data_IF_941634848415
#
_entry.id   IF_941634848415
#
_cell.length_a   1.000
_cell.length_b   1.000
_cell.length_c   1.000
_cell.angle_alpha   90.00
_cell.angle_beta   90.00
_cell.angle_gamma   90.00
#
_symmetry.space_group_name_H-M   'P 1'
#
loop_
_entity.id
_entity.type
_entity.pdbx_description
1 polymer ?
#
# COMPACT_ATOMS: atom_id res chain seq x y z
N UNK A 1 3.44 -17.20 -24.35
CA UNK A 1 4.17 -16.53 -23.44
C UNK A 1 3.03 -16.04 -22.39
N UNK A 2 3.44 -16.12 -21.26
CA UNK A 2 2.97 -15.66 -19.99
C UNK A 2 3.30 -14.08 -19.92
N UNK A 3 2.55 -13.36 -20.16
CA UNK A 3 3.44 -11.65 -19.98
C UNK A 3 2.88 -11.02 -18.35
N UNK A 4 3.14 -10.05 -18.18
CA UNK A 4 2.70 -9.73 -16.86
C UNK A 4 2.77 -10.83 -15.58
N UNK A 5 3.43 -11.46 -15.33
CA UNK A 5 3.64 -12.04 -14.54
C UNK A 5 4.11 -11.17 -12.86
N UNK A 6 4.34 -10.32 -12.39
CA UNK A 6 4.92 -9.88 -11.49
C UNK A 6 4.36 -8.01 -11.55
N UNK A 7 3.59 -8.14 -11.01
CA UNK A 7 2.81 -6.17 -11.06
C UNK A 7 3.25 -5.94 -10.02
N UNK A 8 3.75 -4.32 -9.96
CA UNK A 8 3.83 -3.98 -8.71
C UNK A 8 3.24 -2.66 -8.53
N UNK A 9 1.89 -2.35 -7.92
CA UNK A 9 0.79 -1.03 -7.57
C UNK A 9 1.16 -0.44 -6.69
N UNK A 10 1.55 0.75 -6.89
CA UNK A 10 2.08 1.84 -6.21
C UNK A 10 0.27 2.53 -5.47
N UNK A 11 0.19 2.33 -4.12
CA UNK A 11 -0.96 2.61 -3.46
C UNK A 11 -0.86 4.10 -3.50
N UNK A 12 -2.12 4.67 -3.49
CA UNK A 12 -2.30 6.29 -3.31
C UNK A 12 -3.17 6.56 -2.00
N UNK A 13 -2.11 7.11 -0.86
CA UNK A 13 -2.52 6.78 0.45
C UNK A 13 -3.65 8.12 0.50
N UNK A 14 -4.20 9.03 -0.60
CA UNK A 14 -5.20 9.90 -0.34
C UNK A 14 -6.62 9.42 -0.58
N UNK A 15 -6.88 8.12 -0.97
CA UNK A 15 -8.22 7.82 -1.89
C UNK A 15 -8.23 6.32 -1.35
N UNK A 16 -10.04 5.91 -0.87
CA UNK A 16 -9.78 4.47 -0.64
C UNK A 16 -10.04 3.56 -2.21
N UNK A 17 -10.58 4.27 -3.33
CA UNK A 17 -10.43 3.63 -4.24
C UNK A 17 -9.55 3.91 -4.89
N UNK A 18 -8.51 2.07 -5.11
CA UNK A 18 -7.11 2.46 -5.88
C UNK A 18 -6.96 1.54 -7.16
N UNK A 19 -7.68 2.28 -8.50
CA UNK A 19 -7.34 2.27 -9.56
C UNK A 19 -6.50 0.72 -10.59
N UNK A 20 -5.63 1.42 -9.63
CA UNK A 20 -4.46 0.88 -10.43
C UNK A 20 -4.44 -1.19 -9.61
N UNK A 21 -4.80 -1.42 -8.56
CA UNK A 21 -4.93 -2.27 -7.21
C UNK A 21 -6.08 -3.05 -8.69
N UNK A 22 -7.23 -2.34 -8.39
CA UNK A 22 -8.47 -2.81 -9.23
C UNK A 22 -8.33 -3.61 -10.40
N UNK A 23 -7.01 -2.99 -11.25
CA UNK A 23 -6.64 -3.17 -12.39
C UNK A 23 -5.71 -4.65 -12.55
N UNK A 24 -4.93 -4.12 -11.70
CA UNK A 24 -3.71 -5.47 -11.26
C UNK A 24 -4.79 -6.90 -10.95
N UNK A 25 -5.26 -6.69 -10.15
CA UNK A 25 -6.63 -8.05 -9.62
C UNK A 25 -7.61 -8.58 -10.90
N UNK A 26 -7.55 -7.59 -11.64
CA UNK A 26 -8.21 -8.19 -12.97
C UNK A 26 -7.56 -8.56 -14.05
N UNK A 27 -6.10 -7.90 -14.23
CA UNK A 27 -4.93 -8.98 -14.64
C UNK A 27 -4.59 -10.39 -14.02
N UNK A 28 -4.33 -10.29 -12.64
CA UNK A 28 -4.20 -11.20 -11.83
C UNK A 28 -5.24 -12.53 -12.26
N UNK A 29 -6.96 -12.33 -12.21
CA UNK A 29 -7.51 -13.01 -12.94
C UNK A 29 -7.43 -13.93 -14.15
N UNK A 30 -7.09 -13.01 -14.64
CA UNK A 30 -7.29 -13.41 -16.58
C UNK A 30 -6.02 -14.21 -17.07
N UNK A 31 -4.75 -13.74 -16.62
CA UNK A 31 -3.32 -14.17 -16.76
C UNK A 31 -2.29 -14.58 -15.46
N UNK A 32 -3.00 -14.98 -14.37
CA UNK A 32 -2.09 -15.19 -13.33
C UNK A 32 -1.46 -14.03 -13.11
N UNK A 33 -0.29 -14.54 -12.16
CA UNK A 33 0.63 -13.82 -11.62
C UNK A 33 0.77 -13.42 -10.20
N UNK A 34 1.86 -12.64 -9.62
CA UNK A 34 1.76 -12.23 -8.58
C UNK A 34 1.92 -10.75 -8.21
N UNK A 35 1.38 -9.79 -7.50
CA UNK A 35 0.56 -8.48 -7.42
C UNK A 35 1.43 -7.92 -5.87
N UNK A 36 2.41 -7.33 -6.00
CA UNK A 36 2.80 -6.44 -4.85
C UNK A 36 2.35 -5.16 -4.95
N UNK A 37 1.54 -4.68 -3.75
CA UNK A 37 1.23 -3.37 -3.16
C UNK A 37 2.21 -2.83 -2.46
N UNK A 38 2.47 -1.80 -2.56
CA UNK A 38 3.26 -0.65 -2.59
C UNK A 38 3.16 0.74 -1.78
N UNK A 39 3.48 0.87 -0.73
CA UNK A 39 3.05 2.68 -0.33
C UNK A 39 4.25 3.21 0.28
N UNK A 40 5.23 3.82 -0.42
CA UNK A 40 6.24 4.98 0.12
C UNK A 40 5.66 5.67 1.03
N UNK A 41 6.04 6.08 2.26
CA UNK A 41 5.60 6.62 3.47
C UNK A 41 6.35 7.81 4.02
N UNK A 42 6.75 8.80 3.82
CA UNK A 42 7.77 10.25 3.87
C UNK A 42 6.80 11.23 5.14
N UNK A 43 7.64 11.42 6.15
CA UNK A 43 7.50 12.66 7.14
C UNK A 43 8.47 13.27 7.05
N UNK A 44 7.77 15.25 7.35
CA UNK A 44 9.28 15.96 7.44
C UNK A 44 9.78 16.10 8.88
N UNK A 45 9.59 15.24 9.63
CA UNK A 45 10.19 14.75 10.65
C UNK A 45 11.59 14.28 10.57
N UNK A 46 11.92 13.67 9.15
CA UNK A 46 13.15 13.02 9.31
C UNK A 46 14.17 13.76 9.04
N UNK A 47 13.67 15.14 8.63
CA UNK A 47 14.18 16.05 8.31
C UNK A 47 14.70 17.00 9.09
N UNK A 48 14.23 17.39 10.46
CA UNK A 48 14.09 18.04 11.30
C UNK A 48 14.80 17.48 12.80
N UNK A 49 16.14 17.12 12.48
CA UNK A 49 17.17 16.63 13.26
C UNK A 49 17.43 17.34 14.35
N UNK A 50 17.32 19.01 14.51
CA UNK A 50 18.15 19.86 15.52
C UNK A 50 16.91 19.95 16.24
N UNK A 51 15.35 20.18 15.78
CA UNK A 51 14.51 20.70 16.27
C UNK A 51 13.71 19.27 17.24
N UNK A 52 13.60 18.15 17.04
CA UNK A 52 13.70 16.85 17.36
C UNK A 52 14.31 16.18 18.00
N UNK A 53 14.06 15.68 19.38
CA UNK A 53 14.65 14.56 20.06
C UNK A 53 14.44 13.17 18.71
N UNK A 54 15.33 11.95 19.36
CA UNK A 54 15.29 11.24 18.55
C UNK A 54 13.58 10.49 19.20
N UNK A 55 12.92 10.66 20.41
CA UNK A 55 12.45 10.33 20.68
C UNK A 55 11.58 10.45 20.11
N UNK A 56 11.11 12.04 19.80
CA UNK A 56 9.93 12.74 19.24
C UNK A 56 9.77 12.29 17.70
N UNK A 57 10.83 12.12 16.93
CA UNK A 57 10.85 11.42 15.79
C UNK A 57 10.56 9.95 16.03
N UNK A 58 10.71 9.46 16.46
CA UNK A 58 9.78 7.95 16.97
C UNK A 58 8.24 8.30 16.78
N UNK A 59 7.99 8.60 17.58
CA UNK A 59 6.58 9.28 17.63
C UNK A 59 6.09 9.67 16.82
N UNK A 60 6.75 10.61 16.17
CA UNK A 60 5.83 11.00 14.69
C UNK A 60 5.53 10.01 13.97
N UNK A 61 6.85 9.09 13.50
CA UNK A 61 7.05 8.45 12.46
C UNK A 61 5.83 7.34 12.95
N UNK A 62 5.46 6.71 14.15
CA UNK A 62 3.53 5.83 14.39
C UNK A 62 2.77 6.69 14.30
N UNK A 63 2.75 7.42 14.43
CA UNK A 63 1.83 8.57 14.00
C UNK A 63 1.69 8.20 12.77
N UNK A 64 2.65 7.79 11.46
CA UNK A 64 2.27 8.25 10.49
C UNK A 64 1.88 6.88 9.80
N UNK A 65 2.86 6.05 10.43
CA UNK A 65 2.71 4.17 9.75
C UNK A 65 1.19 3.67 10.21
N UNK A 66 0.98 4.05 11.25
CA UNK A 66 -0.57 3.76 12.04
C UNK A 66 -1.41 3.59 11.12
N UNK A 67 -2.12 4.73 10.25
CA UNK A 67 -2.94 4.83 9.40
C UNK A 67 -2.61 3.83 8.23
N UNK A 68 -0.89 4.02 8.05
CA UNK A 68 -0.79 2.80 6.75
C UNK A 68 -1.41 1.32 7.34
N UNK A 69 -0.57 0.75 8.34
CA UNK A 69 -1.21 0.18 8.45
C UNK A 69 -2.79 -0.74 8.61
N UNK A 70 -4.08 0.08 8.76
CA UNK A 70 -4.76 0.21 8.15
C UNK A 70 -5.45 0.19 6.71
N UNK A 71 -4.36 0.65 5.69
CA UNK A 71 -4.73 0.63 4.76
C UNK A 71 -4.26 -0.54 4.29
N UNK A 72 -3.28 -1.14 4.57
CA UNK A 72 -2.92 -2.70 4.42
C UNK A 72 -4.16 -3.76 4.83
N UNK A 73 -5.08 -3.53 5.56
CA UNK A 73 -6.41 -4.17 6.16
C UNK A 73 -6.76 -4.34 4.77
N UNK A 74 -7.34 -2.93 4.62
CA UNK A 74 -8.51 -2.61 3.56
C UNK A 74 -8.00 -3.04 2.12
N UNK A 75 -6.57 -2.95 1.57
CA UNK A 75 -6.21 -3.35 0.67
C UNK A 75 -6.05 -5.27 0.65
N UNK A 76 -6.27 -6.03 1.66
CA UNK A 76 -5.99 -7.43 2.14
C UNK A 76 -7.94 -7.62 2.00
N UNK A 77 -8.78 -7.27 2.17
CA UNK A 77 -10.40 -7.04 1.97
C UNK A 77 -10.95 -6.96 0.72
N UNK A 78 -10.24 -6.50 -0.25
CA UNK A 78 -10.46 -5.95 -1.54
C UNK A 78 -10.02 -7.11 -2.56
N UNK A 79 -8.50 -8.00 -1.89
CA UNK A 79 -7.95 -9.12 -2.53
C UNK A 79 -8.48 -9.98 -1.86
N UNK A 80 -9.03 -10.11 -0.95
CA UNK A 80 -10.28 -11.30 -0.14
C UNK A 80 -11.48 -10.89 -0.99
N UNK A 81 -12.41 -10.30 -1.11
CA UNK A 81 -13.89 -10.07 -1.82
C UNK A 81 -13.41 -10.41 -3.61
N UNK A 82 -12.08 -10.01 -3.86
CA UNK A 82 -12.10 -10.15 -5.26
C UNK A 82 -12.14 -11.84 -5.18
N UNK A 83 -11.48 -12.50 -4.64
CA UNK A 83 -11.80 -14.24 -4.82
C UNK A 83 -13.10 -14.97 -4.40
N UNK A 84 -13.94 -14.72 -3.03
CA UNK A 84 -15.31 -14.95 -2.89
C UNK A 84 -16.37 -14.45 -4.26
N UNK A 85 -16.32 -13.69 -5.23
CA UNK A 85 -17.37 -13.31 -5.84
C UNK A 85 -17.28 -14.40 -7.29
N UNK A 86 -17.16 -15.76 -6.67
CA UNK A 86 -17.22 -16.90 -7.92
C UNK A 86 -18.70 -17.16 -6.92
#
# INVERSE_FOLDING_TARGET
MAMYQNMLVVIDPNQDDQPALRRAVYLHQRIGGKIKAFLPIYDFSYEMTTLLSPDERTAMRQGVISPANSLDTRTSEILHRSRCSR
#
